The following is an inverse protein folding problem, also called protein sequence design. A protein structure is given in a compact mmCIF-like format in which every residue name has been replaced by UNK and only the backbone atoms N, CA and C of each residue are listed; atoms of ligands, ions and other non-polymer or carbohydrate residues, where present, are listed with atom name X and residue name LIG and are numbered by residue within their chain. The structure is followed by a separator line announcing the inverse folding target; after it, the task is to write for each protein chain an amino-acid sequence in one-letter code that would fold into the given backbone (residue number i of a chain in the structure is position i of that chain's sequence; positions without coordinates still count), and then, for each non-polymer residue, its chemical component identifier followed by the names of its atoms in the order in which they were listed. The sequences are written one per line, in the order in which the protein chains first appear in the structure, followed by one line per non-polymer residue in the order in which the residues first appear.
data_IF_175616617758
#
_entry.id   IF_175616617758
#
_cell.length_a   1.000
_cell.length_b   1.000
_cell.length_c   1.000
_cell.angle_alpha   90.00
_cell.angle_beta   90.00
_cell.angle_gamma   90.00
#
_symmetry.space_group_name_H-M   'P 1'
#
loop_
_entity.id
_entity.type
_entity.pdbx_description
1 polymer ?
#
# COMPACT_ATOMS: atom_id res chain seq x y z
N UNK A 1 1.06 11.04 2.61
CA UNK A 1 -0.36 10.33 2.99
C UNK A 1 -0.31 9.70 3.66
N UNK A 2 -0.84 9.49 4.80
CA UNK A 2 -1.03 8.45 5.77
C UNK A 2 -2.79 8.24 6.00
N UNK A 3 -2.61 6.60 6.01
CA UNK A 3 -4.50 6.33 6.02
C UNK A 3 -4.12 5.12 6.77
N UNK A 4 -5.49 5.58 7.43
CA UNK A 4 -5.77 3.82 8.62
C UNK A 4 -5.99 2.49 7.19
N UNK A 5 -4.90 1.66 7.48
CA UNK A 5 -5.43 0.41 6.22
C UNK A 5 -5.96 -0.31 7.17
N UNK A 6 -6.33 -0.78 8.48
CA UNK A 6 -7.40 -1.52 9.53
C UNK A 6 -7.09 -1.64 10.65
N UNK A 7 -7.68 -2.62 11.34
CA UNK A 7 -6.94 -2.91 12.45
C UNK A 7 -6.43 -4.29 13.05
N UNK A 8 -5.20 -4.24 13.87
CA UNK A 8 -4.99 -5.78 14.14
C UNK A 8 -5.71 -6.97 14.04
N UNK A 9 -6.39 -6.61 14.23
CA UNK A 9 -7.86 -7.75 14.69
C UNK A 9 -8.08 -8.51 13.19
N UNK A 10 -8.08 -8.11 11.81
CA UNK A 10 -8.30 -8.11 10.63
C UNK A 10 -7.40 -9.12 10.03
N UNK A 11 -7.61 -10.23 9.25
CA UNK A 11 -7.19 -11.02 8.91
C UNK A 11 -6.28 -10.44 7.66
N UNK A 12 -5.06 -11.36 6.96
CA UNK A 12 -3.77 -10.80 6.74
C UNK A 12 -4.80 -10.53 4.98
N UNK A 13 -5.43 -11.23 4.52
CA UNK A 13 -6.28 -11.79 3.45
C UNK A 13 -6.64 -10.26 3.11
N UNK A 14 -7.20 -9.85 4.33
CA UNK A 14 -8.60 -8.54 4.14
C UNK A 14 -7.52 -6.89 4.53
N UNK A 15 -6.39 -7.22 5.52
CA UNK A 15 -5.32 -6.41 4.81
C UNK A 15 -4.31 -5.90 3.63
N UNK A 16 -4.35 -7.24 2.84
CA UNK A 16 -4.16 -7.13 1.79
C UNK A 16 -4.81 -6.74 0.19
N UNK A 17 -5.90 -6.51 0.38
CA UNK A 17 -7.01 -6.12 -0.30
C UNK A 17 -7.83 -4.85 -0.42
N UNK A 18 -7.16 -4.73 1.17
CA UNK A 18 -7.30 -3.06 1.18
C UNK A 18 -6.44 -2.05 0.89
N UNK A 19 -5.29 -2.83 1.09
CA UNK A 19 -3.72 -2.05 0.63
C UNK A 19 -3.89 -1.66 -0.78
N UNK A 20 -4.23 -2.71 -1.94
CA UNK A 20 -4.80 -3.16 -2.90
C UNK A 20 -5.31 -1.95 -3.66
N UNK A 21 -7.03 -1.76 -3.19
CA UNK A 21 -7.29 -1.09 -3.52
C UNK A 21 -7.08 0.87 -3.26
N UNK A 22 -6.71 0.97 -1.86
CA UNK A 22 -5.82 1.98 -1.50
C UNK A 22 -4.79 2.68 -2.54
N UNK A 23 -4.06 1.35 -3.18
CA UNK A 23 -3.00 1.62 -4.41
C UNK A 23 -3.72 2.04 -5.70
N UNK A 24 -4.57 1.80 -6.01
CA UNK A 24 -5.46 1.61 -6.91
C UNK A 24 -5.98 2.82 -7.21
N UNK A 25 -6.76 3.12 -5.99
CA UNK A 25 -7.41 4.57 -5.94
C UNK A 25 -6.15 5.50 -6.21
N UNK A 26 -5.03 5.57 -5.71
CA UNK A 26 -4.25 7.05 -5.26
C UNK A 26 -4.06 6.73 -7.01
N UNK A 27 -3.74 5.52 -7.73
CA UNK A 27 -3.03 6.34 -9.46
C UNK A 27 -3.98 6.15 -9.73
N UNK A 28 -5.59 6.10 -9.91
CA UNK A 28 -6.55 6.62 -10.63
C UNK A 28 -6.87 8.28 -10.40
N UNK A 29 -7.10 8.50 -8.90
CA UNK A 29 -7.05 10.27 -8.76
C UNK A 29 -5.50 10.72 -8.83
N UNK A 30 -4.58 9.95 -9.56
CA UNK A 30 -3.03 11.18 -10.33
C UNK A 30 -3.85 12.00 -10.60
N UNK A 31 -2.95 13.31 -10.22
CA UNK A 31 -3.66 14.98 -11.03
C UNK A 31 -2.76 14.79 -12.45
N UNK A 32 -3.36 15.31 -13.17
CA UNK A 32 -3.19 15.27 -14.81
C UNK A 32 -1.59 16.09 -15.07
N UNK A 33 -1.09 16.85 -13.67
CA UNK A 33 0.29 17.44 -13.60
C UNK A 33 1.60 16.38 -13.40
N UNK A 34 0.76 15.28 -12.68
CA UNK A 34 2.18 14.27 -11.84
C UNK A 34 3.32 13.71 -13.06
N UNK A 35 3.73 14.21 -13.26
CA UNK A 35 5.29 13.98 -14.40
C UNK A 35 5.78 13.07 -13.67
N UNK A 36 6.09 11.08 -13.57
CA UNK A 36 7.18 10.64 -12.97
C UNK A 36 6.03 9.39 -11.66
N UNK A 37 6.85 8.91 -11.21
CA UNK A 37 6.52 7.91 -10.02
C UNK A 37 5.49 8.91 -8.68
N UNK A 38 4.28 8.59 -8.67
CA UNK A 38 3.58 9.04 -7.64
C UNK A 38 3.47 8.40 -6.17
N UNK A 39 4.10 7.25 -6.27
CA UNK A 39 4.64 6.69 -4.88
C UNK A 39 6.07 5.78 -4.68
N UNK A 40 6.76 7.03 -3.79
CA UNK A 40 8.50 6.72 -3.90
C UNK A 40 8.58 5.87 -2.60
N UNK A 41 7.61 5.81 -1.49
CA UNK A 41 7.92 5.28 -0.43
C UNK A 41 6.67 4.53 0.40
N UNK A 42 6.89 3.35 0.97
CA UNK A 42 5.72 2.74 1.85
C UNK A 42 6.10 2.76 2.67
N UNK A 43 5.29 2.97 4.12
CA UNK A 43 5.63 2.35 4.99
C UNK A 43 4.56 1.63 6.28
N UNK A 44 4.20 0.57 7.04
CA UNK A 44 3.11 -0.03 7.58
C UNK A 44 4.20 0.10 9.28
N UNK A 45 3.18 1.22 10.06
CA UNK A 45 3.89 1.27 11.26
C UNK A 45 2.21 0.84 12.26
N UNK A 46 2.13 0.30 13.24
CA UNK A 46 0.82 -0.28 14.27
C UNK A 46 0.90 1.25 15.24
N UNK A 47 0.20 1.56 15.52
CA UNK A 47 -0.14 2.76 16.75
C UNK A 47 1.20 3.06 17.73
N UNK A 48 1.99 1.85 18.19
CA UNK A 48 2.78 2.22 19.10
C UNK A 48 4.47 1.45 18.88
N UNK A 49 4.52 0.71 17.46
CA UNK A 49 5.14 0.00 17.00
C UNK A 49 5.64 0.51 15.56
N UNK A 50 7.40 -0.51 15.81
CA UNK A 50 8.38 0.30 14.56
C UNK A 50 7.63 0.53 13.23
N UNK A 51 7.92 1.40 12.16
CA UNK A 51 7.31 0.94 11.34
C UNK A 51 8.45 -0.24 10.32
N UNK A 52 7.91 -0.82 9.83
CA UNK A 52 8.48 -1.78 8.11
C UNK A 52 7.95 -1.24 7.09
N UNK A 53 9.27 -0.97 6.68
CA UNK A 53 9.26 -0.46 5.17
C UNK A 53 8.63 -1.55 4.21
N UNK A 54 8.12 -0.91 2.85
CA UNK A 54 7.24 -1.84 2.26
C UNK A 54 8.51 -1.39 1.07
N UNK A 55 8.55 -2.50 0.33
CA UNK A 55 9.12 -2.36 -1.24
C UNK A 55 8.05 -1.96 -1.98
N UNK A 56 8.14 -0.98 -2.73
CA UNK A 56 7.10 -0.37 -3.87
C UNK A 56 7.27 -0.61 -5.06
N UNK A 57 8.11 -1.63 -4.90
CA UNK A 57 8.44 -2.92 -6.53
C UNK A 57 7.46 -3.90 -6.45
N UNK A 58 7.28 -4.48 -5.55
CA UNK A 58 6.10 -5.29 -4.80
C UNK A 58 4.74 -5.28 -5.29
N UNK A 59 4.41 -4.10 -4.93
CA UNK A 59 3.23 -2.75 -4.69
C UNK A 59 2.50 -3.02 -6.02
N UNK A 60 3.31 -2.92 -7.28
CA UNK A 60 2.85 -3.16 -8.58
C UNK A 60 2.31 -4.56 -9.17
N UNK A 61 3.65 -5.78 -8.38
CA UNK A 61 2.94 -7.04 -8.61
C UNK A 61 1.99 -7.84 -8.05
N UNK A 62 1.04 -8.01 -8.89
CA UNK A 62 0.01 -9.17 -8.40
C UNK A 62 0.53 -10.07 -7.90
N UNK A 63 0.84 -10.21 -6.31
CA UNK A 63 0.91 -11.43 -5.73
C UNK A 63 -0.03 -12.65 -6.40
N UNK A 64 0.76 -13.92 -7.26
CA UNK A 64 0.73 -14.47 -7.91
C UNK A 64 1.40 -14.99 -8.44
N UNK A 65 2.71 -14.43 -8.79
CA UNK A 65 3.81 -15.18 -9.26
C UNK A 65 4.30 -15.92 -8.21
N UNK A 66 5.48 -17.13 -8.38
CA UNK A 66 6.10 -17.48 -7.08
C UNK A 66 5.17 -18.20 -6.35
N UNK A 67 5.36 -19.94 -6.83
CA UNK A 67 5.46 -21.17 -6.62
C UNK A 67 7.09 -21.39 -5.95
#
# INVERSE_FOLDING_TARGET
IHVILGKASFSQDQLLDNLRAMIGEINRNRPAGAKGELIRTASIASTMGPGVRLDTADLKTPVGANN
#
